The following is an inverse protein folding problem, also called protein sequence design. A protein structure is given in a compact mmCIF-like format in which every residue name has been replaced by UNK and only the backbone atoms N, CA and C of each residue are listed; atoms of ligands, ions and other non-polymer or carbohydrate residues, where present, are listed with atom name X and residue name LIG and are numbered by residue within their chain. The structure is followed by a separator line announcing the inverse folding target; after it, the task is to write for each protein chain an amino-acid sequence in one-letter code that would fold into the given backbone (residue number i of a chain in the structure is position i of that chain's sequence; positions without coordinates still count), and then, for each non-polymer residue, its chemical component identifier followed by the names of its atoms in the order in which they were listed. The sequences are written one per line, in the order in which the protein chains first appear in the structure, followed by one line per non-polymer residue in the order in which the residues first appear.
data_IF_864961593137
#
_entry.id   IF_864961593137
#
_cell.length_a   1.000
_cell.length_b   1.000
_cell.length_c   1.000
_cell.angle_alpha   90.00
_cell.angle_beta   90.00
_cell.angle_gamma   90.00
#
_symmetry.space_group_name_H-M   'P 1'
#
loop_
_entity.id
_entity.type
_entity.pdbx_description
1 polymer ?
#
# COMPACT_ATOMS: atom_id res chain seq x y z
N UNK A 1 11.25 -29.56 -28.61
CA UNK A 1 11.50 -28.21 -28.37
C UNK A 1 11.12 -27.26 -29.52
N UNK A 2 11.60 -27.94 -30.60
CA UNK A 2 12.18 -27.05 -32.01
C UNK A 2 10.47 -27.24 -32.56
N UNK A 3 9.28 -27.99 -32.29
CA UNK A 3 7.92 -27.23 -32.76
C UNK A 3 7.36 -26.42 -31.78
N UNK A 4 7.97 -26.32 -31.01
CA UNK A 4 7.36 -24.70 -29.83
C UNK A 4 8.25 -23.89 -30.62
N UNK A 5 9.67 -23.45 -30.71
CA UNK A 5 10.51 -22.51 -31.66
C UNK A 5 9.94 -22.45 -32.68
N UNK A 6 9.09 -23.43 -33.42
CA UNK A 6 8.92 -23.29 -35.10
C UNK A 6 7.33 -22.17 -35.03
N UNK A 7 6.61 -22.66 -34.19
CA UNK A 7 5.21 -21.84 -33.86
C UNK A 7 4.94 -20.27 -33.79
N UNK A 8 6.30 -20.17 -32.80
CA UNK A 8 6.77 -19.07 -32.15
C UNK A 8 7.31 -17.75 -33.46
N UNK A 9 7.91 -19.03 -34.16
CA UNK A 9 8.75 -17.94 -35.46
C UNK A 9 7.30 -17.77 -36.48
N UNK A 10 6.78 -18.95 -36.99
CA UNK A 10 5.64 -18.56 -37.93
C UNK A 10 4.92 -17.46 -37.66
N UNK A 11 4.17 -17.60 -36.29
CA UNK A 11 3.40 -16.44 -35.29
C UNK A 11 4.05 -15.15 -35.00
N UNK A 12 4.99 -14.93 -35.50
CA UNK A 12 5.83 -13.77 -34.40
C UNK A 12 5.09 -12.30 -34.43
N UNK A 13 4.74 -12.23 -35.33
CA UNK A 13 3.82 -10.56 -35.63
C UNK A 13 2.81 -10.59 -34.60
N UNK A 14 2.22 -11.95 -34.30
CA UNK A 14 0.62 -11.86 -33.78
C UNK A 14 0.99 -11.81 -32.13
N UNK A 15 2.25 -12.62 -31.98
CA UNK A 15 3.00 -13.01 -30.65
C UNK A 15 3.65 -11.23 -30.03
N UNK A 16 4.00 -10.49 -31.05
CA UNK A 16 4.18 -9.23 -30.87
C UNK A 16 3.26 -8.33 -30.28
N UNK A 17 1.91 -8.25 -31.24
CA UNK A 17 0.90 -7.53 -30.91
C UNK A 17 0.36 -8.56 -29.63
N UNK A 18 0.04 -9.54 -29.28
CA UNK A 18 -0.22 -9.54 -27.73
C UNK A 18 0.55 -9.34 -26.81
N UNK A 19 1.55 -9.64 -26.96
CA UNK A 19 2.95 -9.45 -25.57
C UNK A 19 2.52 -7.76 -25.42
N UNK A 20 2.67 -6.21 -26.65
CA UNK A 20 2.63 -5.30 -26.52
C UNK A 20 1.46 -4.85 -26.20
N UNK A 21 -0.05 -5.58 -26.07
CA UNK A 21 -0.89 -5.04 -25.71
C UNK A 21 -1.27 -5.54 -24.04
N UNK A 22 -0.62 -6.76 -23.60
CA UNK A 22 -0.68 -7.33 -22.69
C UNK A 22 0.24 -6.08 -21.53
N UNK A 23 1.79 -5.48 -22.22
CA UNK A 23 2.32 -4.84 -21.69
C UNK A 23 1.62 -3.51 -21.38
N UNK A 24 0.97 -3.06 -22.12
CA UNK A 24 0.45 -1.65 -22.27
C UNK A 24 -0.85 -1.26 -21.29
N UNK A 25 -1.79 -3.11 -20.72
CA UNK A 25 -2.67 -3.39 -20.20
C UNK A 25 -2.12 -3.32 -18.54
N UNK A 26 -0.86 -4.03 -18.34
CA UNK A 26 -0.04 -4.15 -17.16
C UNK A 26 0.70 -2.53 -16.70
N UNK A 27 1.01 -1.73 -17.86
CA UNK A 27 1.28 -0.10 -17.38
C UNK A 27 -0.25 0.64 -16.89
N UNK A 28 -1.14 0.38 -17.70
CA UNK A 28 -2.44 0.86 -17.35
C UNK A 28 -2.34 0.23 -15.51
N UNK A 29 -2.70 -1.08 -15.89
CA UNK A 29 -2.92 -1.43 -13.90
C UNK A 29 -1.81 -0.99 -12.96
N UNK A 30 -0.49 -1.10 -13.57
CA UNK A 30 0.53 -0.15 -11.99
C UNK A 30 -0.13 1.65 -11.71
N UNK A 31 -0.64 1.98 -12.46
CA UNK A 31 -0.98 3.76 -12.15
C UNK A 31 -2.29 3.41 -11.34
N UNK A 32 -3.30 1.98 -10.78
CA UNK A 32 -3.72 2.02 -10.29
C UNK A 32 -3.42 0.91 -8.80
N UNK A 33 -1.85 1.01 -8.48
CA UNK A 33 -1.48 0.47 -7.32
C UNK A 33 -1.41 1.62 -6.17
N UNK A 34 -2.42 1.37 -5.17
CA UNK A 34 -1.98 2.34 -4.33
C UNK A 34 -1.15 1.62 -3.15
N UNK A 35 -0.15 2.61 -2.58
CA UNK A 35 0.89 2.80 -1.63
C UNK A 35 0.25 2.70 0.15
N UNK A 36 0.33 1.43 0.87
CA UNK A 36 -0.35 1.22 2.18
C UNK A 36 0.54 1.73 3.34
N UNK A 37 0.61 2.83 3.98
CA UNK A 37 0.73 3.41 4.97
C UNK A 37 0.52 3.01 6.24
N UNK A 38 -0.55 2.56 6.54
CA UNK A 38 -0.78 2.16 7.44
C UNK A 38 -0.72 0.57 8.12
N UNK A 39 0.75 0.72 9.55
CA UNK A 39 0.78 -0.02 9.74
C UNK A 39 0.33 -1.01 10.48
N UNK A 40 -1.09 -0.80 11.18
CA UNK A 40 -1.89 -1.95 11.99
C UNK A 40 -1.98 -2.80 10.82
N UNK A 41 -2.31 -2.35 9.51
CA UNK A 41 -2.69 -3.50 8.24
C UNK A 41 -1.67 -4.83 8.32
N UNK A 42 -0.83 -4.61 8.66
CA UNK A 42 0.11 -5.35 8.72
C UNK A 42 0.12 -6.35 10.07
N UNK A 43 -0.25 -5.79 10.96
CA UNK A 43 -0.46 -6.75 12.22
C UNK A 43 -1.66 -7.98 11.97
N UNK A 44 -1.47 -9.25 12.82
CA UNK A 44 -2.10 -10.63 12.69
C UNK A 44 -3.34 -9.88 13.43
N UNK A 45 -4.20 -10.25 12.64
CA UNK A 45 -5.80 -10.06 13.27
C UNK A 45 -6.22 -11.02 14.19
N UNK A 46 -6.15 -12.20 14.30
CA UNK A 46 -6.01 -12.34 15.72
C UNK A 46 -5.60 -12.24 17.07
N UNK A 47 -4.25 -11.39 16.90
CA UNK A 47 -3.56 -10.81 17.75
C UNK A 47 -4.78 -9.89 18.54
N UNK A 48 -4.30 -10.43 19.92
CA UNK A 48 -5.27 -9.08 21.12
C UNK A 48 -5.24 -8.03 20.82
N UNK A 49 -3.79 -7.39 20.78
CA UNK A 49 -3.61 -5.98 20.40
C UNK A 49 -4.25 -5.40 19.24
N UNK A 50 -4.61 -6.46 17.61
CA UNK A 50 -5.02 -5.67 16.92
C UNK A 50 -6.87 -5.82 16.76
N UNK A 51 -7.20 -6.50 17.62
CA UNK A 51 -8.56 -6.41 18.08
C UNK A 51 -9.04 -5.02 19.08
N UNK A 52 -8.12 -5.63 20.24
CA UNK A 52 -8.24 -4.34 20.72
C UNK A 52 -7.92 -2.39 20.15
N UNK A 53 -7.24 -2.69 19.35
CA UNK A 53 -7.32 -1.36 18.27
C UNK A 53 -8.64 -1.23 17.44
N UNK A 54 -8.83 -2.18 17.00
CA UNK A 54 -10.63 -1.99 16.06
C UNK A 54 -12.01 -1.55 17.20
N UNK A 55 -11.56 -2.29 18.05
CA UNK A 55 -12.75 -1.96 19.35
C UNK A 55 -12.57 -0.42 19.80
N UNK A 56 -11.38 0.23 20.34
CA UNK A 56 -11.52 1.29 20.28
C UNK A 56 -11.60 2.31 18.79
N UNK A 57 -11.28 1.75 17.62
CA UNK A 57 -11.57 2.38 16.56
C UNK A 57 -13.27 2.97 16.54
N UNK A 58 -13.64 1.43 16.18
CA UNK A 58 -15.24 1.65 16.80
C UNK A 58 -15.89 2.28 17.59
N UNK A 59 -15.59 1.83 19.15
CA UNK A 59 -16.44 2.15 19.87
C UNK A 59 -16.52 4.23 20.22
N UNK A 60 -15.13 4.72 19.77
CA UNK A 60 -14.78 6.25 20.10
C UNK A 60 -14.73 6.83 18.50
N UNK A 61 -14.63 6.34 17.55
CA UNK A 61 -14.73 7.26 16.20
C UNK A 61 -13.28 8.28 16.03
N UNK A 62 -12.40 7.66 16.76
CA UNK A 62 -11.31 8.97 16.93
C UNK A 62 -10.33 8.00 16.31
N UNK A 63 -10.26 8.95 15.14
CA UNK A 63 -8.66 8.78 14.60
C UNK A 63 -7.27 8.99 15.66
N UNK A 64 -6.61 8.12 16.02
CA UNK A 64 -6.07 8.40 16.92
C UNK A 64 -4.79 9.56 16.79
N UNK A 65 -4.81 10.95 16.91
CA UNK A 65 -4.70 12.18 16.84
C UNK A 65 -3.15 11.99 17.13
N UNK A 66 -2.13 11.26 16.68
CA UNK A 66 -0.78 10.84 17.37
C UNK A 66 0.25 11.83 16.39
N UNK A 67 -0.50 12.74 16.11
CA UNK A 67 0.76 13.95 15.82
C UNK A 67 1.31 14.98 17.02
N UNK A 68 2.01 14.39 17.68
CA UNK A 68 2.50 15.30 18.24
C UNK A 68 3.90 16.35 17.98
N UNK A 69 3.77 17.48 18.41
CA UNK A 69 4.83 18.13 17.75
C UNK A 69 6.46 18.48 19.65
N UNK A 70 7.22 17.89 18.82
CA UNK A 70 8.46 18.53 20.49
C UNK A 70 8.82 19.80 20.05
N UNK A 71 8.40 20.50 21.23
CA UNK A 71 8.89 21.57 21.44
C UNK A 71 10.72 21.85 22.28
N UNK A 72 11.42 22.59 21.66
CA UNK A 72 12.73 22.17 21.70
C UNK A 72 12.95 23.54 23.11
N UNK A 73 13.51 23.63 23.90
CA UNK A 73 14.20 24.74 24.45
C UNK A 73 13.39 25.91 24.85
N UNK A 74 12.20 25.30 25.74
CA UNK A 74 11.50 26.25 26.26
C UNK A 74 11.47 25.99 27.60
N UNK A 75 11.05 26.86 28.74
CA UNK A 75 10.68 26.57 29.97
C UNK A 75 9.02 25.59 30.05
N UNK A 76 8.72 25.09 31.61
CA UNK A 76 7.51 24.54 31.79
C UNK A 76 6.68 25.38 31.73
N UNK A 77 6.64 26.93 32.11
CA UNK A 77 6.28 27.83 32.01
C UNK A 77 5.32 28.10 30.77
N UNK A 78 6.24 28.34 29.95
CA UNK A 78 6.25 28.99 27.97
C UNK A 78 5.43 27.53 27.85
N UNK A 79 5.58 26.44 28.05
CA UNK A 79 5.01 24.87 27.52
C UNK A 79 3.46 25.04 27.67
N UNK A 80 3.12 25.66 28.54
CA UNK A 80 2.05 25.87 29.36
C UNK A 80 1.23 26.66 28.54
N UNK A 81 1.55 27.25 28.01
CA UNK A 81 1.07 28.68 27.51
C UNK A 81 0.57 28.13 25.80
N UNK A 82 0.65 27.62 25.11
CA UNK A 82 0.54 26.64 23.80
C UNK A 82 -0.88 25.81 24.28
#
# INVERSE_FOLDING_TARGET
MNKFYDGVIEHKKRIMIIFISITVLCAICALFVDVNYNLVDYLPKEAQSTQAIDIIKNEYNADLPNARVMIKDISLQEAIAY
#
